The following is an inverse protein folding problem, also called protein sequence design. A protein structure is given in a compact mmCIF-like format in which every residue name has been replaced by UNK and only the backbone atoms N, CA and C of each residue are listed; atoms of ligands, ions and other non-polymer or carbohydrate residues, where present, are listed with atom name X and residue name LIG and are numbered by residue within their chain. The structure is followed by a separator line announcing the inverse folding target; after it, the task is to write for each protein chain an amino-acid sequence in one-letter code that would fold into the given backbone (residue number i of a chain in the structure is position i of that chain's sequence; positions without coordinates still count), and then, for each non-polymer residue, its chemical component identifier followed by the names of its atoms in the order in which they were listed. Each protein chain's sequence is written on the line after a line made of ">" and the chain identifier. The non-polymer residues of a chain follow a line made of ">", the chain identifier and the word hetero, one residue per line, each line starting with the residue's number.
data_IF_595853222162
#
_entry.id   IF_595853222162
#
_cell.length_a   1.000
_cell.length_b   1.000
_cell.length_c   1.000
_cell.angle_alpha   90.00
_cell.angle_beta   90.00
_cell.angle_gamma   90.00
#
_symmetry.space_group_name_H-M   'P 1'
#
loop_
_entity.id
_entity.type
_entity.pdbx_description
1 polymer ?
#
# COMPACT_ATOMS: atom_id res chain seq x y z
N UNK A 1 5.89 5.36 -14.21
CA UNK A 1 5.18 6.25 -12.83
C UNK A 1 4.32 5.45 -12.38
N UNK A 2 3.10 5.05 -13.09
CA UNK A 2 1.72 4.33 -12.28
C UNK A 2 2.40 3.16 -12.31
N UNK A 3 2.58 2.41 -13.23
CA UNK A 3 3.24 1.02 -13.25
C UNK A 3 4.39 0.39 -12.21
N UNK A 4 5.25 1.43 -11.63
CA UNK A 4 6.04 1.13 -10.40
C UNK A 4 5.68 1.72 -9.51
N UNK A 5 6.18 2.86 -9.10
CA UNK A 5 6.24 3.27 -7.66
C UNK A 5 4.34 3.49 -6.99
N UNK A 6 3.46 3.18 -8.44
CA UNK A 6 2.05 3.58 -8.17
C UNK A 6 1.71 2.28 -7.52
N UNK A 7 1.67 0.91 -8.45
CA UNK A 7 1.32 -0.80 -7.96
C UNK A 7 1.73 -0.63 -6.24
N UNK A 8 2.95 -0.05 -5.74
CA UNK A 8 3.19 -0.15 -4.51
C UNK A 8 2.07 0.84 -3.78
N UNK A 9 1.75 2.13 -3.59
CA UNK A 9 0.87 2.68 -2.94
C UNK A 9 -1.00 2.12 -3.18
N UNK A 10 -1.16 1.55 -4.55
CA UNK A 10 -2.14 0.82 -4.46
C UNK A 10 -2.39 0.13 -3.51
N UNK A 11 -1.44 -1.25 -3.75
CA UNK A 11 -1.39 -2.30 -3.09
C UNK A 11 -1.26 -2.32 -1.45
N UNK A 12 -0.50 -1.30 -0.96
CA UNK A 12 -0.40 -0.55 0.58
C UNK A 12 -1.93 -0.61 0.68
N UNK A 13 -3.13 0.19 -0.08
CA UNK A 13 -4.09 1.32 0.36
C UNK A 13 -4.96 -0.40 0.49
N UNK A 14 -5.16 -1.56 -0.46
CA UNK A 14 -5.76 -2.37 -0.75
C UNK A 14 -5.66 -3.12 0.80
N UNK A 15 -4.28 -3.43 0.98
CA UNK A 15 -3.97 -3.95 2.04
C UNK A 15 -4.75 -3.78 3.18
N UNK A 16 -4.41 -2.40 3.53
CA UNK A 16 -4.85 -1.64 4.93
C UNK A 16 -6.24 -1.69 4.98
N UNK A 17 -6.71 -1.52 3.69
CA UNK A 17 -8.87 -1.56 4.00
C UNK A 17 -8.97 -2.43 3.93
N UNK A 18 -8.54 -3.24 3.16
CA UNK A 18 -8.90 -4.84 2.67
C UNK A 18 -10.10 -4.93 1.47
N UNK A 19 -10.11 -3.86 0.70
CA UNK A 19 -11.12 -3.63 0.06
C UNK A 19 -9.99 -3.53 -1.48
N UNK A 20 -10.86 -4.00 -2.40
CA UNK A 20 -10.21 -4.07 -3.97
C UNK A 20 -11.14 -2.70 -4.91
N UNK A 21 -9.90 -1.86 -5.80
CA UNK A 21 -10.43 -0.99 -6.49
C UNK A 21 -11.68 -1.34 -7.42
N UNK A 22 -12.89 -0.39 -8.02
CA UNK A 22 -13.52 -0.71 -8.80
C UNK A 22 -13.70 -0.12 -10.02
N UNK A 23 -13.76 1.04 -9.55
CA UNK A 23 -13.45 1.89 -10.54
C UNK A 23 -12.27 3.32 -10.46
N UNK A 24 -11.90 4.01 -11.51
CA UNK A 24 -11.18 5.25 -10.98
C UNK A 24 -10.76 5.97 -12.54
N UNK A 25 -10.35 7.36 -12.09
CA UNK A 25 -9.96 8.37 -13.15
C UNK A 25 -8.64 8.91 -13.09
N UNK A 26 -7.95 8.78 -13.78
CA UNK A 26 -6.51 8.85 -14.29
C UNK A 26 -6.25 10.24 -15.41
N UNK A 27 -5.48 11.15 -14.36
CA UNK A 27 -4.40 12.50 -15.26
C UNK A 27 -2.94 11.74 -15.39
N UNK A 28 -2.63 11.83 -16.41
CA UNK A 28 -1.22 11.34 -16.41
C UNK A 28 -0.46 12.80 -17.62
N UNK A 29 0.67 13.04 -17.01
CA UNK A 29 1.60 13.99 -17.83
C UNK A 29 2.82 13.23 -17.69
N UNK A 30 3.60 14.63 -18.81
CA UNK A 30 4.98 14.06 -19.67
C UNK A 30 5.80 14.81 -19.28
N UNK A 31 6.23 15.75 -18.65
CA UNK A 31 6.91 16.49 -18.61
C UNK A 31 8.67 16.71 -18.91
N UNK A 32 9.53 15.99 -18.92
CA UNK A 32 10.84 15.90 -19.47
C UNK A 32 10.76 15.47 -20.98
N UNK A 33 10.39 16.24 -21.48
CA UNK A 33 11.31 16.42 -23.23
C UNK A 33 11.95 14.71 -23.37
N UNK A 34 10.98 14.02 -24.38
CA UNK A 34 11.63 12.73 -25.11
C UNK A 34 11.19 11.92 -23.66
N UNK A 35 10.56 11.66 -23.04
CA UNK A 35 10.18 10.35 -22.10
C UNK A 35 8.92 9.81 -23.01
N UNK A 36 8.45 8.25 -23.05
CA UNK A 36 7.32 8.01 -23.66
C UNK A 36 6.62 7.67 -22.99
N UNK A 37 6.70 7.53 -21.16
CA UNK A 37 5.93 7.03 -20.20
C UNK A 37 5.63 8.32 -19.31
N UNK A 38 4.46 8.51 -18.66
CA UNK A 38 4.39 9.57 -18.04
C UNK A 38 5.53 9.86 -16.85
N UNK A 39 5.50 10.53 -16.62
CA UNK A 39 6.37 11.38 -15.06
C UNK A 39 5.66 11.56 -13.93
N UNK A 40 4.26 11.92 -13.92
CA UNK A 40 3.49 11.93 -12.72
C UNK A 40 2.18 11.57 -13.48
N UNK A 41 1.51 11.19 -12.50
CA UNK A 41 0.16 10.67 -12.82
C UNK A 41 -0.44 10.79 -11.00
N UNK A 42 -1.63 11.25 -11.10
CA UNK A 42 -3.52 11.30 -10.53
C UNK A 42 -3.68 10.15 -10.70
N UNK A 43 -4.50 9.65 -9.76
CA UNK A 43 -5.47 9.06 -10.16
C UNK A 43 -6.27 8.87 -8.65
N UNK A 44 -7.48 9.46 -9.14
CA UNK A 44 -8.72 9.13 -8.08
C UNK A 44 -9.64 7.68 -8.45
N UNK A 45 -10.23 7.16 -7.14
CA UNK A 45 -10.45 5.47 -7.62
C UNK A 45 -11.84 5.40 -6.38
N UNK A 46 -12.83 4.62 -6.82
CA UNK A 46 -13.45 3.82 -5.85
C UNK A 46 -13.13 2.53 -5.62
N UNK A 47 -13.42 2.08 -4.13
CA UNK A 47 -13.08 0.73 -3.75
C UNK A 47 -14.72 0.00 -3.35
N UNK A 48 -14.78 -0.74 -3.68
CA UNK A 48 -16.12 -1.97 -3.77
C UNK A 48 -16.73 -2.13 -2.05
N UNK A 49 -15.88 -2.15 -1.64
CA UNK A 49 -16.36 -1.44 0.06
C UNK A 49 -16.76 0.58 0.32
N UNK A 50 -16.51 0.80 -0.80
CA UNK A 50 -17.41 2.24 -0.49
C UNK A 50 -16.12 3.61 -0.03
N UNK A 51 -14.80 2.94 -0.12
CA UNK A 51 -13.99 3.91 0.24
C UNK A 51 -13.72 4.86 -1.40
N UNK A 52 -13.30 6.16 -0.74
CA UNK A 52 -12.51 6.76 -1.84
C UNK A 52 -10.93 6.95 -1.96
N UNK A 53 -10.47 6.97 -2.68
CA UNK A 53 -9.39 7.33 -2.41
C UNK A 53 -8.59 8.60 -3.42
N UNK A 54 -7.23 9.24 -3.29
CA UNK A 54 -6.58 9.47 -4.37
C UNK A 54 -5.01 8.92 -4.02
N UNK A 55 -4.85 8.95 -5.43
CA UNK A 55 -3.01 8.04 -5.23
C UNK A 55 -2.12 8.79 -6.54
N UNK A 56 -1.12 9.35 -5.58
CA UNK A 56 -0.07 10.54 -6.55
C UNK A 56 1.49 9.60 -7.17
N UNK A 57 2.05 9.76 -7.50
CA UNK A 57 3.33 9.42 -8.11
C UNK A 57 4.31 10.35 -9.47
N UNK A 58 4.83 10.01 -9.11
CA UNK A 58 5.64 11.72 -9.58
C UNK A 58 7.32 11.12 -9.55
N UNK A 59 7.90 10.80 -10.77
CA UNK A 59 9.39 11.09 -10.72
C UNK A 59 9.90 12.26 -11.26
N UNK A 60 9.55 13.80 -10.63
CA UNK A 60 9.88 15.08 -10.40
C UNK A 60 9.49 15.57 -9.33
N UNK A 61 9.20 15.20 -8.06
CA UNK A 61 9.08 15.84 -7.20
C UNK A 61 10.75 15.81 -6.38
N UNK A 62 11.35 16.68 -6.72
CA UNK A 62 12.71 16.46 -6.27
C UNK A 62 12.33 17.21 -4.49
N UNK A 63 13.32 16.65 -3.63
CA UNK A 63 12.83 16.42 -2.44
C UNK A 63 12.15 15.59 -1.44
N UNK A 64 11.71 14.98 -2.55
CA UNK A 64 11.01 13.46 -1.98
C UNK A 64 12.28 12.11 -2.01
N UNK A 65 12.06 11.57 -1.22
CA UNK A 65 13.50 10.70 -1.47
C UNK A 65 12.95 8.84 -2.26
N UNK A 66 12.25 8.21 -1.16
CA UNK A 66 10.87 7.69 -1.93
C UNK A 66 9.67 8.08 -2.19
N UNK A 67 9.24 8.67 -0.92
CA UNK A 67 7.69 9.34 -0.83
C UNK A 67 6.65 8.18 -0.82
N UNK A 68 6.92 7.12 -0.54
CA UNK A 68 5.97 6.32 -0.10
C UNK A 68 5.14 6.44 0.91
N UNK A 69 3.32 7.37 1.03
CA UNK A 69 3.47 7.42 2.58
C UNK A 69 1.55 6.72 1.94
N UNK A 70 0.76 6.45 2.71
CA UNK A 70 -0.49 6.22 3.40
C UNK A 70 -1.19 7.21 4.44
N UNK A 71 -2.68 8.25 3.84
CA UNK A 71 -3.48 8.92 5.16
C UNK A 71 -4.64 7.63 4.75
N UNK A 72 -5.33 7.07 6.14
CA UNK A 72 -6.41 7.06 5.73
C UNK A 72 -7.47 7.70 6.88
N UNK A 73 -8.36 7.98 6.61
CA UNK A 73 -9.75 8.72 7.27
C UNK A 73 -10.88 8.02 7.05
N UNK A 74 -11.41 7.80 8.45
CA UNK A 74 -13.01 6.76 9.08
C UNK A 74 -13.65 7.89 9.90
N UNK A 75 -14.52 7.36 10.17
CA UNK A 75 -15.66 7.64 11.39
C UNK A 75 -14.98 7.70 12.83
N UNK A 76 -14.35 6.82 13.06
CA UNK A 76 -13.55 6.97 14.06
C UNK A 76 -12.36 7.64 14.49
N UNK A 77 -11.50 7.75 13.60
CA UNK A 77 -10.45 8.19 13.48
C UNK A 77 -9.58 8.15 12.03
N UNK A 78 -8.20 8.85 11.85
CA UNK A 78 -7.68 8.50 10.88
C UNK A 78 -5.61 8.10 10.98
N UNK A 79 -5.11 7.84 9.96
CA UNK A 79 -4.04 7.66 10.41
C UNK A 79 -3.02 8.22 9.45
N UNK A 80 -2.14 7.92 9.69
CA UNK A 80 -0.66 8.15 9.12
C UNK A 80 0.35 7.34 8.89
N UNK A 81 0.44 7.13 7.47
CA UNK A 81 2.93 6.12 7.97
C UNK A 81 3.29 6.32 6.33
N UNK A 82 4.45 6.67 6.67
CA UNK A 82 5.82 6.92 6.19
C UNK A 82 6.88 6.05 6.18
N UNK A 83 6.92 5.55 4.35
CA UNK A 83 8.08 4.62 4.56
C UNK A 83 9.87 5.51 4.84
N UNK A 84 9.72 6.32 5.04
CA UNK A 84 10.99 6.95 5.66
C UNK A 84 11.46 7.09 7.05
N UNK A 85 10.14 7.00 8.00
CA UNK A 85 9.88 6.43 9.31
C UNK A 85 9.01 5.47 9.58
N UNK A 86 9.65 3.96 9.13
CA UNK A 86 8.58 3.07 8.97
C UNK A 86 8.25 2.57 10.39
N UNK A 87 8.81 2.77 11.48
CA UNK A 87 8.53 2.47 12.86
C UNK A 87 6.82 2.94 13.35
N UNK A 88 7.26 3.81 12.82
CA UNK A 88 6.32 5.35 13.34
C UNK A 88 4.96 5.25 12.75
N UNK A 89 3.94 5.07 13.16
CA UNK A 89 2.23 4.70 12.99
C UNK A 89 1.38 6.18 13.83
N UNK A 90 1.31 7.43 12.88
CA UNK A 90 0.56 8.32 13.42
C UNK A 90 -1.06 7.97 13.91
N UNK A 91 -1.65 7.62 14.87
CA UNK A 91 -3.13 7.74 14.70
C UNK A 91 -3.72 8.67 15.63
N UNK A 92 -4.77 9.21 14.95
CA UNK A 92 -5.50 10.05 15.41
C UNK A 92 -7.05 9.97 15.42
N UNK A 93 -7.48 8.94 17.12
CA UNK A 93 -9.10 9.20 17.22
C UNK A 93 -9.53 10.24 17.56
N UNK A 94 -11.03 10.20 16.64
CA UNK A 94 -11.80 11.63 16.42
C UNK A 94 -11.92 11.86 18.01
N UNK A 95 -11.92 13.31 17.40
CA UNK A 95 -11.67 14.21 18.82
C UNK A 95 -10.30 14.02 19.96
N UNK A 96 -9.98 13.28 20.02
CA UNK A 96 -8.68 13.20 20.48
C UNK A 96 -7.01 13.73 20.04
N UNK A 97 -6.19 14.32 20.46
CA UNK A 97 -4.59 14.17 19.87
C UNK A 97 -4.06 13.45 19.34
N UNK A 98 -3.01 13.34 18.24
CA UNK A 98 -2.43 12.56 17.50
C UNK A 98 -1.56 11.55 18.37
N UNK A 99 -1.58 10.49 18.52
CA UNK A 99 -0.57 9.40 19.33
C UNK A 99 0.54 8.70 18.22
N UNK A 100 1.67 8.33 18.56
CA UNK A 100 2.77 7.78 17.67
C UNK A 100 2.98 6.68 18.40
N UNK A 101 2.40 5.45 17.63
CA UNK A 101 2.87 4.20 17.87
C UNK A 101 3.66 3.70 17.07
N UNK A 102 4.88 3.31 18.09
CA UNK A 102 6.26 2.42 17.76
C UNK A 102 5.62 1.20 17.80
N UNK A 103 7.14 0.86 16.43
CA UNK A 103 6.70 -0.58 16.21
C UNK A 103 7.38 -1.49 17.43
N UNK A 104 6.42 -3.08 17.93
CA UNK A 104 7.35 -3.61 18.73
C UNK A 104 6.68 -2.84 20.11
N UNK A 105 6.18 -1.87 20.26
CA UNK A 105 5.46 -1.58 21.61
C UNK A 105 4.54 -1.89 21.92
N UNK A 106 4.25 -2.22 23.40
CA UNK A 106 3.41 -3.09 23.98
C UNK A 106 1.81 -2.64 23.84
N UNK A 107 0.93 -3.80 23.96
CA UNK A 107 0.02 -3.22 23.61
C UNK A 107 -1.26 -3.32 21.68
N UNK A 108 0.26 -3.62 21.00
CA UNK A 108 -0.05 -3.54 19.99
C UNK A 108 -1.16 -4.86 19.27
N UNK A 109 -1.34 -4.92 17.79
CA UNK A 109 -2.06 -6.01 17.62
C UNK A 109 -1.08 -7.09 17.21
N UNK A 110 -1.38 -8.39 17.38
CA UNK A 110 -0.33 -9.88 17.38
C UNK A 110 -0.05 -9.65 16.14
N UNK A 111 -0.68 -9.35 15.32
CA UNK A 111 -0.15 -9.38 14.07
C UNK A 111 1.50 -8.35 13.52
N UNK A 112 1.12 -7.19 14.13
CA UNK A 112 2.14 -6.48 14.27
C UNK A 112 2.97 -6.68 14.89
N UNK A 113 3.14 -7.42 16.03
CA UNK A 113 3.77 -8.00 16.98
C UNK A 113 4.73 -9.01 16.23
N UNK A 114 4.06 -9.85 15.96
CA UNK A 114 4.87 -10.97 15.24
C UNK A 114 5.44 -10.44 13.91
N UNK A 115 5.01 -9.05 13.15
CA UNK A 115 6.12 -8.62 12.70
C UNK A 115 7.02 -7.70 12.87
N UNK A 116 7.01 -7.52 14.07
CA UNK A 116 8.51 -6.61 15.08
C UNK A 116 9.34 -7.81 15.05
N UNK A 117 10.82 -7.83 14.43
CA UNK A 117 11.66 -8.72 14.70
C UNK A 117 12.98 -8.08 15.90
N UNK A 118 13.06 -6.54 15.82
CA UNK A 118 14.00 -5.80 16.63
C UNK A 118 13.31 -4.92 17.85
N UNK A 119 14.18 -5.33 19.14
CA UNK A 119 13.79 -4.65 20.16
C UNK A 119 13.03 -3.44 19.91
N UNK A 120 12.34 -2.50 20.34
CA UNK A 120 11.88 -1.04 20.33
C UNK A 120 12.89 -0.36 20.53
N UNK A 121 13.38 0.98 19.69
CA UNK A 121 14.51 1.69 19.97
C UNK A 121 15.36 1.60 18.73
N UNK A 122 15.64 0.03 17.97
CA UNK A 122 16.24 0.18 16.67
C UNK A 122 15.17 0.00 15.56
N UNK A 123 15.92 0.25 14.60
CA UNK A 123 15.24 0.77 13.86
C UNK A 123 15.43 -0.64 12.64
N UNK A 124 13.93 -1.18 12.55
CA UNK A 124 13.83 -1.76 11.15
C UNK A 124 13.10 -1.35 9.79
N UNK A 125 13.24 -2.03 8.66
CA UNK A 125 13.04 -1.47 7.52
C UNK A 125 12.73 -2.38 6.52
N UNK A 126 13.32 -2.32 5.01
CA UNK A 126 12.51 -3.02 4.06
C UNK A 126 13.16 -4.23 3.96
N UNK A 127 14.75 -4.53 3.97
CA UNK A 127 15.34 -5.75 4.32
C UNK A 127 14.19 -6.58 5.49
N UNK A 128 13.71 -6.17 6.59
CA UNK A 128 13.30 -7.24 7.77
C UNK A 128 11.66 -7.79 6.99
N UNK A 129 11.07 -6.50 6.09
CA UNK A 129 10.07 -6.18 5.91
C UNK A 129 10.15 -7.66 4.73
N UNK A 130 10.92 -7.67 4.04
CA UNK A 130 10.72 -8.80 3.03
C UNK A 130 11.46 -10.32 3.60
N UNK A 131 11.96 -10.02 4.63
CA UNK A 131 12.58 -11.34 5.59
C UNK A 131 10.69 -12.06 6.17
N UNK A 132 9.80 -10.61 6.55
CA UNK A 132 8.79 -11.13 6.74
C UNK A 132 8.09 -11.95 5.63
N UNK A 133 8.06 -11.48 4.39
CA UNK A 133 7.41 -12.04 3.43
C UNK A 133 7.82 -13.43 3.01
N UNK A 134 9.22 -13.61 3.04
CA UNK A 134 9.79 -15.14 2.77
C UNK A 134 9.49 -16.16 3.59
N UNK A 135 9.30 -15.40 5.50
CA UNK A 135 9.32 -16.65 6.12
C UNK A 135 7.19 -16.70 6.54
N UNK A 136 6.40 -15.99 5.95
CA UNK A 136 5.39 -16.43 5.40
C UNK A 136 4.89 -17.44 4.49
N UNK A 137 5.08 -16.97 3.16
CA UNK A 137 5.53 -17.61 2.50
C UNK A 137 6.19 -19.23 2.87
N UNK A 138 6.96 -19.22 3.15
CA UNK A 138 7.69 -20.44 3.70
C UNK A 138 6.69 -21.42 4.55
N UNK A 139 6.43 -20.93 5.89
CA UNK A 139 5.81 -21.52 6.42
C UNK A 139 4.44 -21.84 5.90
N UNK A 140 3.73 -21.29 4.86
CA UNK A 140 2.25 -21.28 4.29
C UNK A 140 2.68 -23.12 3.53
N UNK A 141 4.14 -23.46 2.66
CA UNK A 141 4.72 -23.67 1.96
C UNK A 141 4.34 -25.12 2.56
N UNK A 142 4.89 -24.96 4.10
CA UNK A 142 5.46 -26.19 4.74
C UNK A 142 4.03 -26.90 5.52
N UNK A 143 3.31 -25.67 5.97
CA UNK A 143 2.01 -26.53 6.61
C UNK A 143 1.36 -27.36 4.56
N UNK A 144 1.37 -27.27 4.00
CA UNK A 144 0.55 -27.40 2.50
C UNK A 144 1.60 -28.88 2.08
N UNK A 145 2.83 -29.08 2.43
CA UNK A 145 3.45 -30.13 2.46
C UNK A 145 3.34 -31.32 3.52
N UNK A 146 3.19 -30.56 4.94
CA UNK A 146 2.63 -31.31 6.16
C UNK A 146 1.19 -31.63 5.94
N UNK A 147 0.37 -31.67 5.09
CA UNK A 147 -1.19 -31.38 5.22
C UNK A 147 -1.66 -31.32 5.70
N UNK A 148 -1.49 -30.16 6.77
CA UNK A 148 -2.06 -29.19 7.38
C UNK A 148 -2.94 -27.79 6.50
N UNK A 149 -3.88 -26.97 7.46
CA UNK A 149 -3.93 -25.88 7.23
C UNK A 149 -3.18 -24.43 7.56
N UNK A 150 -2.80 -23.44 6.32
CA UNK A 150 -1.77 -22.79 6.90
C UNK A 150 -2.02 -21.95 7.88
N UNK A 151 -1.46 -21.22 8.48
CA UNK A 151 -2.07 -20.12 9.84
C UNK A 151 -2.94 -19.27 9.30
N UNK A 152 -3.85 -18.55 9.39
CA UNK A 152 -4.32 -17.41 8.34
C UNK A 152 -3.07 -16.34 8.58
N UNK A 153 -2.23 -15.70 9.75
CA UNK A 153 -1.73 -15.05 9.66
C UNK A 153 -0.20 -14.77 8.70
N UNK A 154 -0.11 -16.19 8.48
CA UNK A 154 1.18 -16.66 7.61
C UNK A 154 0.75 -16.37 5.76
N UNK A 155 -0.65 -15.48 5.68
CA UNK A 155 -1.35 -16.08 4.86
C UNK A 155 -1.18 -13.85 4.01
N UNK A 156 -0.82 -13.30 4.80
CA UNK A 156 -1.51 -11.53 4.53
C UNK A 156 -0.26 -11.31 3.62
N UNK A 157 0.48 -12.41 2.46
CA UNK A 157 1.66 -12.03 1.44
C UNK A 157 0.33 -11.60 0.19
N UNK A 158 0.94 -10.77 -0.92
CA UNK A 158 0.25 -10.89 -1.75
C UNK A 158 0.11 -12.31 -2.46
N UNK A 159 -1.34 -12.32 -3.56
CA UNK A 159 -1.32 -13.80 -4.38
C UNK A 159 -1.15 -13.42 -5.63
N UNK A 160 -1.87 -14.37 -6.33
CA UNK A 160 -1.48 -14.17 -8.05
C UNK A 160 -2.81 -13.28 -8.27
N UNK A 161 -4.14 -13.20 -7.50
CA UNK A 161 -5.06 -12.14 -7.70
C UNK A 161 -4.77 -10.57 -7.25
N UNK A 162 -3.79 -10.64 -6.53
CA UNK A 162 -3.28 -9.04 -6.18
C UNK A 162 -2.51 -8.89 -7.43
N UNK A 163 -1.89 -9.55 -7.85
CA UNK A 163 -0.99 -9.10 -9.32
C UNK A 163 -2.02 -8.53 -10.22
N UNK A 164 -2.72 -9.77 -10.75
CA UNK A 164 -3.61 -9.73 -11.30
C UNK A 164 -4.97 -8.42 -11.49
N UNK A 165 -5.34 -7.99 -10.03
CA UNK A 165 -6.01 -6.84 -9.73
C UNK A 165 -5.15 -5.41 -10.07
N UNK A 166 -3.40 -5.42 -9.24
CA UNK A 166 -2.51 -4.19 -10.20
C UNK A 166 -2.68 -4.35 -11.43
N UNK A 167 -2.32 -5.08 -12.17
CA UNK A 167 -2.38 -5.32 -14.02
C UNK A 167 -3.55 -4.80 -14.59
N UNK A 168 -4.76 -5.04 -13.84
CA UNK A 168 -5.53 -4.25 -14.56
C UNK A 168 -6.22 -2.85 -13.52
N UNK A 169 -5.65 -2.52 -12.88
CA UNK A 169 -5.80 -1.10 -12.09
C UNK A 169 -4.97 -0.37 -13.25
N UNK A 170 -3.49 -0.89 -13.39
CA UNK A 170 -2.95 -0.64 -14.90
C UNK A 170 -3.19 0.38 -15.79
N UNK A 171 -3.70 -1.04 -16.62
CA UNK A 171 -4.61 -0.64 -17.62
C UNK A 171 -6.07 -0.34 -18.06
N UNK A 172 -6.49 0.15 -16.40
CA UNK A 172 -7.86 1.07 -16.81
C UNK A 172 -6.98 2.56 -16.36
N UNK A 173 -6.16 2.89 -15.48
CA UNK A 173 -5.47 3.94 -15.89
C UNK A 173 -4.86 4.76 -16.47
N UNK A 174 -4.25 3.89 -18.12
CA UNK A 174 -3.67 4.12 -19.16
C UNK A 174 -4.96 4.70 -20.25
N UNK A 175 -6.38 4.00 -19.78
CA UNK A 175 -7.28 3.99 -20.38
C UNK A 175 -8.12 5.31 -20.04
N UNK A 176 -8.11 5.36 -19.13
CA UNK A 176 -8.88 6.58 -18.18
C UNK A 176 -8.17 8.04 -18.97
N UNK A 177 -6.84 8.02 -18.84
CA UNK A 177 -5.76 9.35 -19.19
C UNK A 177 -6.11 9.48 -20.48
N UNK A 178 -6.11 8.23 -21.30
CA UNK A 178 -6.39 8.71 -22.91
C UNK A 178 -7.58 9.23 -23.12
N UNK A 179 -8.91 8.83 -22.15
CA UNK A 179 -9.29 9.05 -22.61
C UNK A 179 -9.98 10.18 -21.91
N UNK A 180 -9.38 11.11 -21.82
CA UNK A 180 -9.51 12.62 -20.87
C UNK A 180 -9.77 12.70 -19.55
N UNK A 181 -9.49 11.63 -18.59
CA UNK A 181 -9.40 11.38 -17.59
C UNK A 181 -11.04 11.08 -17.06
N UNK A 182 -11.55 10.15 -18.00
CA UNK A 182 -13.31 9.37 -17.85
C UNK A 182 -13.16 8.39 -16.45
N UNK A 183 -13.96 8.34 -16.01
CA UNK A 183 -14.58 7.48 -14.78
C UNK A 183 -14.41 5.86 -15.79
N UNK A 184 -13.54 5.33 -15.49
CA UNK A 184 -13.56 3.64 -15.59
C UNK A 184 -13.57 2.62 -14.83
N UNK A 185 -14.01 1.54 -15.03
CA UNK A 185 -14.23 0.17 -14.36
C UNK A 185 -13.03 -0.50 -14.36
N UNK A 186 -12.74 -1.18 -13.62
CA UNK A 186 -11.43 -2.14 -13.85
C UNK A 186 -12.17 -3.78 -13.82
#
# INVERSE_FOLDING_TARGET
>A
MTADAGIHALHMACFVTGQKVQSLSADFSSSVQGRLLEDDSMVSFRMDGGTVGRLWTSGLAIGRAHGLRIQVFGEKGGFRWEQEQPNQLHWTPLGEPTRILERGAEGLHPEADRASRITVGHAEGMPLAFANLYRDLGDHIQSLKAGREPDPISRAYPGFEDGLHTLDFVHAAVRSAREGSRWVEI
#
